data_IF_729794657267
#
_entry.id   IF_729794657267
#
_cell.length_a   1.000
_cell.length_b   1.000
_cell.length_c   1.000
_cell.angle_alpha   90.00
_cell.angle_beta   90.00
_cell.angle_gamma   90.00
#
_symmetry.space_group_name_H-M   'P 1'
#
loop_
_entity.id
_entity.type
_entity.pdbx_description
1 polymer ?
#
# COMPACT_ATOMS: atom_id res chain seq x y z
N UNK A 1 56.59 -21.22 -56.63
CA UNK A 1 55.60 -21.93 -55.71
C UNK A 1 56.14 -22.56 -54.20
N UNK A 2 57.49 -22.53 -53.91
CA UNK A 2 57.46 -22.80 -52.14
C UNK A 2 57.69 -21.43 -51.77
N UNK A 3 57.70 -19.91 -52.29
CA UNK A 3 58.11 -19.12 -51.42
C UNK A 3 56.96 -18.50 -50.60
N UNK A 4 55.57 -18.76 -51.06
CA UNK A 4 54.00 -18.41 -50.77
C UNK A 4 53.56 -19.20 -49.66
N UNK A 5 54.10 -19.89 -49.70
CA UNK A 5 53.36 -21.12 -48.52
C UNK A 5 54.32 -21.26 -46.47
N UNK A 6 55.73 -20.35 -47.32
CA UNK A 6 55.77 -20.37 -45.68
C UNK A 6 55.27 -18.86 -44.81
N UNK A 7 54.69 -17.76 -45.45
CA UNK A 7 54.66 -16.66 -45.00
C UNK A 7 52.92 -16.91 -44.20
N UNK A 8 51.87 -17.98 -44.97
CA UNK A 8 50.90 -17.96 -44.34
C UNK A 8 51.06 -18.38 -42.93
N UNK A 9 52.17 -19.49 -43.19
CA UNK A 9 52.11 -20.12 -41.63
C UNK A 9 52.78 -19.63 -40.02
N UNK A 10 53.63 -18.47 -40.85
CA UNK A 10 54.40 -17.63 -39.95
C UNK A 10 53.76 -16.57 -39.35
N UNK A 11 52.72 -16.16 -40.03
CA UNK A 11 51.44 -15.45 -39.91
C UNK A 11 50.58 -15.89 -38.54
N UNK A 12 50.11 -17.13 -39.05
CA UNK A 12 49.35 -17.58 -37.97
C UNK A 12 50.06 -18.12 -36.86
N UNK A 13 50.89 -18.46 -36.38
CA UNK A 13 51.75 -18.57 -35.47
C UNK A 13 51.85 -17.49 -34.58
N UNK A 14 52.21 -16.23 -34.82
CA UNK A 14 51.98 -15.01 -34.59
C UNK A 14 50.77 -14.34 -34.06
N UNK A 15 49.77 -14.29 -34.66
CA UNK A 15 48.52 -14.79 -34.11
C UNK A 15 48.16 -15.01 -32.91
N UNK A 16 48.40 -16.52 -33.06
CA UNK A 16 48.19 -17.36 -32.27
C UNK A 16 48.65 -17.06 -31.09
N UNK A 17 50.20 -16.46 -30.69
CA UNK A 17 50.74 -16.68 -29.99
C UNK A 17 50.04 -14.67 -29.10
N UNK A 18 49.79 -13.92 -30.21
CA UNK A 18 49.38 -12.43 -29.83
C UNK A 18 47.88 -12.78 -28.68
N UNK A 19 47.20 -13.79 -29.21
CA UNK A 19 45.75 -14.36 -28.67
C UNK A 19 46.08 -14.88 -27.40
N UNK A 20 47.31 -16.14 -27.11
CA UNK A 20 47.36 -16.55 -25.96
C UNK A 20 48.00 -14.99 -24.85
N UNK A 21 48.76 -14.42 -25.34
CA UNK A 21 49.16 -13.25 -24.49
C UNK A 21 48.15 -12.36 -23.98
N UNK A 22 47.07 -12.05 -24.90
CA UNK A 22 46.11 -11.40 -24.49
C UNK A 22 45.14 -11.89 -23.36
N UNK A 23 44.61 -13.07 -23.82
CA UNK A 23 43.73 -14.34 -22.89
C UNK A 23 44.69 -13.95 -21.59
N UNK A 24 46.04 -14.37 -21.62
CA UNK A 24 46.51 -14.70 -20.07
C UNK A 24 47.13 -13.10 -19.47
N UNK A 25 46.60 -12.19 -20.32
CA UNK A 25 47.01 -11.15 -19.24
C UNK A 25 45.37 -10.36 -19.00
N UNK A 26 44.69 -10.32 -19.27
CA UNK A 26 43.09 -10.53 -18.92
C UNK A 26 42.59 -11.55 -17.68
N UNK A 27 43.36 -12.41 -17.45
CA UNK A 27 42.88 -13.55 -16.51
C UNK A 27 42.72 -13.26 -14.81
N UNK A 28 43.88 -12.20 -14.79
CA UNK A 28 44.28 -11.59 -13.47
C UNK A 28 43.33 -10.39 -13.11
N UNK A 29 42.74 -9.73 -14.21
CA UNK A 29 41.98 -8.29 -14.08
C UNK A 29 40.68 -9.18 -13.95
N UNK A 30 40.07 -10.41 -14.25
CA UNK A 30 39.05 -11.00 -13.84
C UNK A 30 38.89 -11.20 -12.59
N UNK A 31 39.85 -12.11 -11.63
CA UNK A 31 40.32 -12.40 -10.82
C UNK A 31 40.01 -11.11 -9.75
N UNK A 32 40.83 -10.07 -9.77
CA UNK A 32 40.41 -8.85 -8.62
C UNK A 32 39.13 -8.12 -9.10
N UNK A 33 38.52 -8.37 -9.90
CA UNK A 33 36.98 -8.11 -10.21
C UNK A 33 35.66 -9.24 -9.04
N UNK A 34 36.26 -9.96 -8.56
CA UNK A 34 36.10 -11.28 -7.69
C UNK A 34 35.98 -10.46 -6.19
N UNK A 35 36.99 -10.07 -6.02
CA UNK A 35 37.03 -9.67 -4.24
C UNK A 35 35.67 -8.61 -4.20
N UNK A 36 35.22 -7.57 -5.02
CA UNK A 36 34.67 -6.72 -4.23
C UNK A 36 33.15 -7.88 -4.15
N UNK A 37 32.84 -8.80 -4.47
CA UNK A 37 31.42 -9.75 -3.96
C UNK A 37 31.72 -10.62 -2.81
N UNK A 38 31.63 -9.92 -1.15
CA UNK A 38 30.71 -10.56 -0.26
C UNK A 38 30.88 -9.42 0.89
N UNK A 39 30.21 -8.49 0.36
CA UNK A 39 29.69 -7.76 1.80
C UNK A 39 28.34 -8.89 1.76
N UNK A 40 27.80 -9.37 2.66
CA UNK A 40 26.93 -10.10 2.97
C UNK A 40 26.20 -8.97 4.46
N UNK A 41 25.79 -8.37 4.12
CA UNK A 41 24.36 -7.60 4.94
C UNK A 41 23.56 -9.21 5.43
N UNK A 42 23.93 -9.42 6.45
CA UNK A 42 22.96 -10.00 7.23
C UNK A 42 22.16 -9.31 8.01
N UNK A 43 21.28 -8.22 7.01
CA UNK A 43 19.76 -7.98 7.35
C UNK A 43 19.08 -8.89 7.34
N UNK A 44 18.38 -9.13 8.51
CA UNK A 44 17.46 -10.05 8.89
C UNK A 44 16.11 -9.68 7.98
N UNK A 45 16.30 -9.57 6.76
CA UNK A 45 15.37 -8.66 5.96
C UNK A 45 13.93 -9.34 6.45
N UNK A 46 13.51 -8.39 7.16
CA UNK A 46 12.01 -8.55 8.20
C UNK A 46 10.83 -8.12 7.07
N UNK A 47 10.78 -9.52 5.94
CA UNK A 47 9.29 -9.32 5.15
C UNK A 47 8.33 -8.97 5.77
N UNK A 48 7.85 -7.67 5.21
CA UNK A 48 6.45 -6.93 5.96
C UNK A 48 5.37 -8.08 4.78
N UNK A 49 4.24 -7.80 5.07
CA UNK A 49 3.14 -8.73 4.50
C UNK A 49 1.91 -7.95 4.83
N UNK A 50 0.76 -7.57 3.93
CA UNK A 50 -0.24 -7.41 3.64
C UNK A 50 -1.49 -8.19 4.04
N UNK A 51 -2.72 -8.92 4.19
CA UNK A 51 -3.85 -9.59 4.14
C UNK A 51 -3.98 -9.17 3.12
N UNK A 52 -4.58 -10.50 2.39
CA UNK A 52 -5.23 -10.26 1.06
C UNK A 52 -5.93 -9.86 0.69
N UNK A 53 -5.82 -9.22 -0.67
CA UNK A 53 -6.57 -8.13 -1.08
C UNK A 53 -6.40 -6.81 -0.61
N UNK A 54 -4.91 -6.70 0.42
CA UNK A 54 -4.09 -5.41 0.36
C UNK A 54 -3.15 -4.80 -0.34
N UNK A 55 -3.02 -3.66 -0.67
CA UNK A 55 -1.34 -3.00 -1.30
C UNK A 55 -0.62 -3.12 -0.45
N UNK A 56 0.56 -3.69 -0.23
CA UNK A 56 1.56 -2.98 0.35
C UNK A 56 2.02 -1.54 -0.11
N UNK A 57 2.36 -0.59 0.45
CA UNK A 57 3.49 0.52 0.46
C UNK A 57 4.16 1.16 1.52
N UNK A 58 5.27 1.45 1.61
CA UNK A 58 6.42 0.81 2.71
C UNK A 58 6.38 0.11 3.52
N UNK A 59 5.07 0.63 4.60
CA UNK A 59 5.34 -0.10 5.92
C UNK A 59 3.66 -0.20 6.19
N UNK A 60 3.00 0.09 5.14
CA UNK A 60 1.66 0.49 5.57
C UNK A 60 1.05 -0.43 3.95
N UNK A 61 -0.14 -1.11 4.41
CA UNK A 61 -1.38 -2.20 3.85
C UNK A 61 -2.38 -1.26 3.51
N UNK A 62 -2.99 -1.02 2.16
CA UNK A 62 -4.08 0.20 1.67
C UNK A 62 -5.01 -0.73 0.91
N UNK A 63 -6.29 -0.30 1.23
CA UNK A 63 -7.27 -1.27 0.11
C UNK A 63 -8.59 -0.39 -0.04
N UNK A 64 -9.00 -0.13 -1.08
CA UNK A 64 -10.19 0.53 -1.57
C UNK A 64 -11.52 -0.57 -1.14
N UNK A 65 -12.51 0.61 -0.24
CA UNK A 65 -13.79 0.12 -0.28
C UNK A 65 -14.83 0.69 -1.16
N UNK A 66 -15.49 0.17 -2.49
CA UNK A 66 -16.47 0.78 -3.25
C UNK A 66 -18.22 0.47 -2.85
N UNK A 67 -17.80 0.92 -1.45
CA UNK A 67 -19.29 1.28 -1.17
C UNK A 67 -19.37 2.23 -0.08
N UNK A 68 -20.62 2.98 -0.65
CA UNK A 68 -21.31 4.59 -0.41
C UNK A 68 -21.63 4.63 1.11
N UNK A 69 -20.66 5.62 1.73
CA UNK A 69 -20.22 5.79 3.46
C UNK A 69 -20.45 7.00 3.87
N UNK A 70 -20.91 7.51 4.49
CA UNK A 70 -20.12 9.01 5.06
C UNK A 70 -19.29 8.59 5.69
N UNK A 71 -17.89 9.76 6.40
CA UNK A 71 -17.44 9.65 6.22
C UNK A 71 -17.18 9.07 8.02
N UNK A 72 -17.86 9.22 8.80
CA UNK A 72 -17.73 8.74 9.76
C UNK A 72 -18.21 7.28 9.55
N UNK A 73 -19.12 6.87 8.98
CA UNK A 73 -19.20 5.52 8.74
C UNK A 73 -17.90 4.53 8.31
N UNK A 74 -17.66 5.29 7.05
CA UNK A 74 -16.08 4.58 6.58
C UNK A 74 -15.20 4.72 7.44
N UNK A 75 -14.62 5.91 8.25
CA UNK A 75 -13.79 5.74 9.41
C UNK A 75 -13.96 4.53 10.72
N UNK A 76 -15.38 4.05 10.85
CA UNK A 76 -15.51 3.07 11.91
C UNK A 76 -15.64 1.98 11.56
N UNK A 77 -15.60 1.43 9.94
CA UNK A 77 -15.36 0.29 9.16
C UNK A 77 -13.92 0.03 8.72
N UNK A 78 -13.54 0.72 8.57
CA UNK A 78 -11.77 0.63 8.06
C UNK A 78 -11.23 0.19 9.84
N UNK A 79 -11.64 1.15 11.18
CA UNK A 79 -11.32 0.62 12.56
C UNK A 79 -11.67 -0.59 13.35
N UNK A 80 -13.16 -1.48 12.04
CA UNK A 80 -13.20 -2.55 12.61
C UNK A 80 -12.29 -3.69 11.87
N UNK A 81 -11.36 -3.08 10.95
CA UNK A 81 -10.47 -4.10 10.40
C UNK A 81 -9.01 -3.75 10.54
N UNK A 82 -8.66 -2.86 11.81
CA UNK A 82 -7.40 -2.83 12.39
C UNK A 82 -6.97 -1.68 11.71
N UNK A 83 -7.28 -0.86 10.92
CA UNK A 83 -6.76 0.19 10.58
C UNK A 83 -7.69 1.25 10.59
N UNK A 84 -7.36 2.42 9.88
CA UNK A 84 -7.74 3.84 9.95
C UNK A 84 -8.50 3.95 8.34
N UNK A 85 -9.09 5.26 8.08
CA UNK A 85 -8.55 6.26 7.33
C UNK A 85 -7.78 6.60 6.65
N UNK A 86 -7.60 6.13 4.80
CA UNK A 86 -5.86 6.73 4.57
C UNK A 86 -5.09 8.09 5.29
N UNK A 87 -4.42 8.22 5.71
CA UNK A 87 -3.53 9.15 5.60
C UNK A 87 -2.45 9.59 4.69
N UNK A 88 -2.23 10.85 4.42
CA UNK A 88 -0.98 11.07 3.08
C UNK A 88 -0.07 12.40 3.88
N UNK A 89 1.46 11.70 3.54
CA UNK A 89 2.00 12.22 4.02
C UNK A 89 3.37 12.68 2.71
N UNK A 90 3.14 11.96 1.86
CA UNK A 90 4.20 12.43 0.95
C UNK A 90 3.33 12.45 -0.23
N UNK A 91 3.97 13.26 -1.53
CA UNK A 91 3.48 12.92 -2.85
C UNK A 91 3.14 11.31 -3.63
N UNK A 92 4.45 10.37 -3.39
CA UNK A 92 4.24 8.90 -3.60
C UNK A 92 3.54 8.38 -2.68
N UNK A 93 3.37 8.84 -1.34
CA UNK A 93 1.76 8.42 -0.77
C UNK A 93 0.29 8.71 -1.49
N UNK A 94 0.71 10.04 -1.83
CA UNK A 94 -0.79 10.57 -2.66
C UNK A 94 -0.97 9.33 -4.41
N UNK A 95 0.07 9.58 -5.06
CA UNK A 95 0.09 8.84 -5.79
C UNK A 95 -0.13 7.57 -5.74
N UNK A 96 0.27 6.79 -4.75
CA UNK A 96 0.17 5.10 -4.52
C UNK A 96 -1.25 5.19 -4.62
N UNK A 97 -1.92 5.90 -3.72
CA UNK A 97 -3.33 5.77 -3.16
C UNK A 97 -4.43 6.03 -4.02
N UNK A 98 -4.27 7.16 -4.69
CA UNK A 98 -4.46 7.22 -6.59
C UNK A 98 -4.65 5.98 -7.19
N UNK A 99 -3.50 5.28 -7.19
CA UNK A 99 -3.45 3.96 -7.89
C UNK A 99 -4.72 2.63 -7.32
N UNK A 100 -4.75 3.33 -5.92
CA UNK A 100 -5.60 1.89 -5.07
C UNK A 100 -6.72 2.50 -5.42
N UNK A 101 -7.35 3.81 -5.51
CA UNK A 101 -8.04 3.81 -6.17
C UNK A 101 -9.24 3.68 -7.34
N UNK A 102 -9.55 2.57 -7.57
CA UNK A 102 -9.64 1.75 -8.84
C UNK A 102 -11.73 2.60 -8.94
N UNK A 103 -11.93 3.72 -9.05
CA UNK A 103 -13.06 4.57 -9.21
C UNK A 103 -12.71 6.14 -9.71
N UNK A 104 -13.31 6.91 -10.89
CA UNK A 104 -13.29 8.15 -11.02
C UNK A 104 -13.66 9.31 -10.64
N UNK A 105 -14.78 8.68 -9.17
CA UNK A 105 -15.51 9.26 -7.95
C UNK A 105 -14.73 9.77 -7.15
N UNK A 106 -14.80 11.11 -6.74
CA UNK A 106 -13.84 11.28 -5.07
C UNK A 106 -14.22 10.01 -3.68
N UNK A 107 -13.26 10.15 -3.60
CA UNK A 107 -13.49 8.87 -1.89
C UNK A 107 -12.47 9.59 -0.93
N UNK A 108 -13.43 9.04 0.00
CA UNK A 108 -12.94 9.71 2.03
C UNK A 108 -11.38 8.86 1.85
N UNK A 109 -10.61 9.91 2.55
CA UNK A 109 -9.60 9.95 3.08
C UNK A 109 -9.41 10.10 4.79
N UNK A 110 -9.09 9.90 5.52
CA UNK A 110 -8.55 10.11 6.98
C UNK A 110 -8.69 11.70 7.45
N UNK A 111 -8.97 12.60 6.56
CA UNK A 111 -8.72 13.76 7.09
C UNK A 111 -9.71 14.35 7.69
N UNK A 112 -9.97 15.15 8.58
CA UNK A 112 -10.93 16.11 9.37
C UNK A 112 -10.85 16.77 10.02
N UNK A 113 -11.71 18.31 10.16
CA UNK A 113 -11.23 19.52 10.40
C UNK A 113 -12.18 19.90 11.44
N UNK A 114 -11.17 20.05 12.77
CA UNK A 114 -11.93 20.20 13.71
C UNK A 114 -12.63 21.61 14.17
N UNK A 115 -14.54 21.83 14.20
CA UNK A 115 -15.25 22.51 14.30
C UNK A 115 -14.22 23.85 14.94
N UNK A 116 -13.81 23.94 16.45
CA UNK A 116 -13.51 24.83 17.07
C UNK A 116 -12.37 25.93 16.68
N UNK A 117 -11.27 25.36 15.88
CA UNK A 117 -10.64 26.15 15.52
C UNK A 117 -10.29 26.30 14.09
N UNK A 118 -10.64 24.87 13.13
CA UNK A 118 -10.32 24.72 11.53
C UNK A 118 -9.27 24.04 11.65
N UNK A 119 -8.19 23.80 12.63
CA UNK A 119 -7.12 22.49 12.10
C UNK A 119 -7.62 21.34 11.61
N UNK A 120 -6.84 20.65 10.83
CA UNK A 120 -7.08 19.43 10.12
C UNK A 120 -5.82 18.42 11.26
N UNK A 121 -6.86 17.00 10.85
CA UNK A 121 -6.05 15.87 11.40
C UNK A 121 -6.43 14.35 10.98
N UNK A 122 -5.60 13.70 10.75
CA UNK A 122 -5.88 12.28 10.27
C UNK A 122 -6.09 11.51 11.49
N UNK A 123 -7.08 10.48 10.99
CA UNK A 123 -7.80 9.56 11.91
C UNK A 123 -6.75 8.76 13.00
N UNK A 124 -5.56 8.16 12.06
CA UNK A 124 -4.60 7.48 12.33
C UNK A 124 -3.95 7.88 13.54
N UNK A 125 -4.00 9.38 14.23
CA UNK A 125 -2.95 10.49 14.91
C UNK A 125 -1.66 10.51 13.92
N UNK A 126 -1.55 10.43 13.03
CA UNK A 126 -0.27 10.79 12.35
C UNK A 126 -0.28 12.68 12.13
N UNK A 127 0.96 13.10 11.95
CA UNK A 127 0.89 14.22 12.02
C UNK A 127 0.18 14.93 10.84
N UNK A 128 -0.01 15.92 10.79
CA UNK A 128 -0.96 16.65 9.83
C UNK A 128 -0.41 17.54 9.43
N UNK A 129 0.45 16.91 8.47
CA UNK A 129 1.88 17.66 7.26
C UNK A 129 1.63 17.69 6.12
N UNK A 130 0.56 18.56 5.72
CA UNK A 130 0.66 18.75 4.05
C UNK A 130 0.66 19.92 4.12
N UNK A 131 2.59 19.58 3.09
CA UNK A 131 2.75 21.00 2.87
C UNK A 131 2.58 21.82 1.52
N UNK A 132 2.82 22.78 1.34
CA UNK A 132 2.24 23.62 0.01
C UNK A 132 2.07 22.86 -1.45
N UNK A 133 1.59 21.70 -1.54
CA UNK A 133 1.97 20.60 -3.19
C UNK A 133 0.64 20.35 -2.97
N UNK A 134 -0.23 20.39 -2.23
CA UNK A 134 -1.36 20.29 -2.11
C UNK A 134 -2.56 21.55 -1.79
N UNK A 135 -3.54 21.73 -3.01
CA UNK A 135 -4.48 22.93 -2.62
C UNK A 135 -5.32 22.41 -1.53
N UNK A 136 -5.07 23.92 -0.61
CA UNK A 136 -5.64 23.65 0.77
C UNK A 136 -7.20 23.23 0.46
N UNK A 137 -8.00 22.37 1.10
CA UNK A 137 -9.09 21.94 1.31
C UNK A 137 -9.83 23.09 1.78
N UNK A 138 -10.98 23.57 0.33
CA UNK A 138 -11.56 24.94 0.78
C UNK A 138 -12.32 24.76 1.43
N UNK A 139 -12.50 25.43 2.48
CA UNK A 139 -13.44 24.95 4.09
C UNK A 139 -15.00 24.84 3.50
N UNK A 140 -15.74 24.22 3.91
CA UNK A 140 -16.84 24.10 4.16
C UNK A 140 -17.56 24.82 5.34
N UNK A 141 -18.30 24.82 5.41
CA UNK A 141 -18.87 26.02 6.23
C UNK A 141 -18.74 25.30 7.91
N UNK A 142 -19.86 26.21 8.82
CA UNK A 142 -19.11 26.01 10.49
C UNK A 142 -19.64 24.54 10.95
N UNK A 143 -20.11 23.74 10.28
CA UNK A 143 -19.70 22.28 10.94
C UNK A 143 -18.92 21.42 10.77
N UNK A 144 -17.91 21.95 10.67
CA UNK A 144 -16.44 20.86 9.89
C UNK A 144 -16.84 20.35 8.34
N UNK A 145 -15.23 20.10 8.32
CA UNK A 145 -15.48 19.58 6.81
C UNK A 145 -14.68 18.09 6.48
N UNK A 146 -14.77 17.28 6.18
CA UNK A 146 -14.17 16.00 5.72
C UNK A 146 -13.03 16.08 4.67
N UNK A 147 -12.22 15.45 4.83
CA UNK A 147 -10.98 14.95 3.48
C UNK A 147 -11.59 13.94 2.43
N UNK A 148 -11.82 14.69 0.98
CA UNK A 148 -11.57 13.92 -0.05
C UNK A 148 -10.57 13.69 -0.98
N UNK A 149 -10.06 12.59 -2.02
CA UNK A 149 -9.55 13.36 -2.81
C UNK A 149 -10.20 12.34 -4.32
N UNK A 150 -10.17 13.46 -5.68
CA UNK A 150 -10.15 13.07 -6.90
C UNK A 150 -9.17 12.16 -7.66
N UNK A 151 -9.53 10.90 -7.82
CA UNK A 151 -8.55 9.83 -8.31
C UNK A 151 -7.46 10.56 -9.61
N UNK A 152 -8.51 10.53 -10.74
CA UNK A 152 -7.74 11.31 -11.58
C UNK A 152 -6.71 12.27 -11.68
N UNK A 153 -7.27 13.21 -10.36
CA UNK A 153 -5.98 14.18 -10.58
C UNK A 153 -5.27 14.28 -9.30
N UNK A 154 -5.00 13.55 -8.27
CA UNK A 154 -4.73 13.11 -6.97
C UNK A 154 -4.97 14.34 -6.04
N UNK A 155 -6.42 15.29 -6.43
CA UNK A 155 -6.33 16.54 -5.73
C UNK A 155 -7.45 16.35 -4.97
N UNK A 156 -6.85 16.94 -3.39
CA UNK A 156 -7.55 16.93 -2.05
C UNK A 156 -8.52 17.91 -2.55
N UNK A 157 -9.50 17.52 -1.31
CA UNK A 157 -10.53 19.00 -1.45
C UNK A 157 -11.11 18.44 0.42
N UNK A 158 -12.30 19.51 0.75
CA UNK A 158 -13.26 19.31 1.51
C UNK A 158 -14.35 19.35 0.92
N UNK A 159 -15.18 18.38 2.18
CA UNK A 159 -16.33 18.12 1.22
C UNK A 159 -17.46 17.94 3.13
N UNK A 160 -18.58 18.11 2.97
CA UNK A 160 -19.17 17.49 3.89
C UNK A 160 -19.64 16.01 4.19
N UNK A 161 -19.13 16.45 5.92
CA UNK A 161 -19.16 14.72 6.09
C UNK A 161 -20.06 13.99 5.82
N UNK A 162 -21.16 14.18 5.81
CA UNK A 162 -22.58 13.41 5.47
C UNK A 162 -22.69 13.12 4.54
N UNK A 163 -21.60 13.62 2.82
CA UNK A 163 -22.03 12.60 1.96
C UNK A 163 -21.68 11.63 1.59
N UNK A 164 -22.20 10.53 0.66
CA UNK A 164 -21.55 9.37 0.59
C UNK A 164 -20.61 9.48 -0.71
N UNK A 165 -19.52 8.75 -0.27
CA UNK A 165 -18.83 8.07 -1.43
C UNK A 165 -17.99 6.80 -0.69
N UNK A 166 -17.05 6.27 -1.43
CA UNK A 166 -16.21 5.23 -1.38
C UNK A 166 -15.09 5.66 -0.97
N UNK A 167 -14.31 4.72 0.06
CA UNK A 167 -13.13 4.64 1.07
C UNK A 167 -12.12 4.34 0.62
N UNK A 168 -10.67 4.51 1.26
CA UNK A 168 -9.64 3.59 1.40
C UNK A 168 -9.31 3.30 2.75
N UNK A 169 -9.04 2.55 3.51
CA UNK A 169 -8.65 2.01 4.87
C UNK A 169 -6.96 1.55 4.30
N UNK A 170 -6.24 1.95 5.53
CA UNK A 170 -4.59 2.34 5.83
C UNK A 170 -4.53 1.02 7.05
N UNK A 171 -3.59 0.39 7.10
CA UNK A 171 -3.25 -0.19 8.87
C UNK A 171 -2.04 -0.25 8.42
N UNK A 172 -0.68 -0.59 9.48
CA UNK A 172 0.41 -1.25 9.57
C UNK A 172 0.42 -2.76 9.25
N UNK A 173 1.55 -2.91 8.14
CA UNK A 173 2.13 -3.93 7.82
C UNK A 173 2.91 -5.05 9.13
N UNK A 174 2.15 -6.46 8.39
CA UNK A 174 2.55 -7.07 9.76
C UNK A 174 3.95 -7.42 9.28
N UNK A 175 5.10 -8.37 10.18
CA UNK A 175 5.88 -8.67 9.98
C UNK A 175 5.73 -10.31 9.90
N UNK A 176 5.79 -11.09 8.62
CA UNK A 176 5.63 -12.25 8.18
C UNK A 176 6.14 -13.25 8.83
N UNK A 177 7.10 -13.05 9.64
CA UNK A 177 7.66 -14.12 11.05
C UNK A 177 6.74 -14.46 11.79
N UNK A 178 6.05 -12.97 12.23
CA UNK A 178 5.27 -12.78 13.40
C UNK A 178 3.66 -14.10 13.04
N UNK A 179 3.37 -13.71 11.99
CA UNK A 179 1.94 -13.97 11.48
C UNK A 179 2.72 -15.69 11.19
N UNK A 180 3.98 -16.31 11.06
CA UNK A 180 4.10 -17.89 11.01
C UNK A 180 3.85 -18.38 11.97
N UNK A 181 4.71 -17.48 13.24
CA UNK A 181 4.83 -18.20 14.33
C UNK A 181 3.29 -18.29 15.37
N UNK A 182 2.49 -17.27 15.13
CA UNK A 182 1.28 -17.25 15.94
C UNK A 182 -0.17 -17.96 15.00
N UNK A 183 -0.16 -18.31 13.47
CA UNK A 183 -0.74 -18.64 12.75
C UNK A 183 -1.32 -20.00 13.43
N UNK A 184 -0.97 -20.71 14.04
CA UNK A 184 -1.37 -22.04 14.64
C UNK A 184 -2.14 -21.71 16.41
N UNK A 185 -1.91 -20.51 16.21
CA UNK A 185 -2.50 -20.08 17.99
C UNK A 185 -3.87 -19.59 17.50
N UNK A 186 -3.92 -18.84 16.27
CA UNK A 186 -5.24 -18.05 15.94
C UNK A 186 -6.20 -19.03 14.82
N UNK A 187 -6.99 -19.99 15.45
CA UNK A 187 -7.30 -20.70 14.69
C UNK A 187 -8.72 -19.82 14.04
N UNK A 188 -8.51 -19.48 12.38
CA UNK A 188 -8.97 -19.16 11.44
C UNK A 188 -10.39 -19.50 11.36
N UNK A 189 -10.95 -20.82 11.62
CA UNK A 189 -11.82 -21.49 11.62
C UNK A 189 -12.81 -20.71 13.17
N UNK A 190 -12.17 -21.29 14.02
CA UNK A 190 -13.31 -20.46 15.24
C UNK A 190 -13.06 -19.27 15.01
N UNK A 191 -12.77 -18.31 14.49
CA UNK A 191 -12.88 -16.66 14.45
C UNK A 191 -13.86 -16.55 12.93
N UNK A 192 -13.50 -17.25 12.23
CA UNK A 192 -14.91 -17.45 10.79
C UNK A 192 -16.34 -17.79 11.41
N UNK A 193 -15.93 -18.85 12.45
CA UNK A 193 -17.66 -18.90 12.96
C UNK A 193 -17.85 -18.14 14.41
N UNK A 194 -17.08 -17.53 14.80
CA UNK A 194 -17.28 -16.54 16.13
C UNK A 194 -18.39 -15.07 14.80
N UNK A 195 -17.45 -14.95 13.54
CA UNK A 195 -17.55 -14.15 12.73
C UNK A 195 -19.06 -14.03 11.97
N UNK A 196 -18.91 -15.43 11.71
CA UNK A 196 -20.29 -16.22 10.79
C UNK A 196 -21.94 -16.04 12.26
N UNK A 197 -21.43 -16.46 13.38
CA UNK A 197 -22.39 -16.37 14.20
C UNK A 197 -23.20 -14.84 14.61
N UNK A 198 -22.17 -13.97 14.94
CA UNK A 198 -22.45 -12.79 14.62
C UNK A 198 -23.14 -11.96 13.93
N UNK A 199 -22.97 -12.29 12.88
CA UNK A 199 -23.46 -11.96 11.45
C UNK A 199 -24.62 -12.39 11.50
N UNK A 200 -24.94 -13.61 11.51
CA UNK A 200 -26.52 -14.37 11.20
C UNK A 200 -27.27 -13.78 13.04
N UNK A 201 -26.67 -13.73 14.04
CA UNK A 201 -27.07 -12.85 14.70
C UNK A 201 -28.08 -11.25 14.35
N UNK A 202 -27.09 -10.34 14.02
CA UNK A 202 -27.37 -9.00 13.80
C UNK A 202 -28.18 -9.15 12.22
N UNK A 203 -28.18 -10.19 11.34
CA UNK A 203 -29.47 -10.21 10.41
C UNK A 203 -30.69 -10.72 11.20
N UNK A 204 -30.62 -11.83 11.96
CA UNK A 204 -31.83 -12.02 12.85
C UNK A 204 -32.63 -10.74 13.62
N UNK A 205 -31.56 -10.61 14.20
CA UNK A 205 -31.93 -9.23 15.39
C UNK A 205 -32.77 -7.87 14.28
N UNK A 206 -31.91 -7.38 12.79
CA UNK A 206 -32.56 -6.62 12.03
C UNK A 206 -33.58 -7.33 11.55
N UNK A 207 -34.08 -8.81 11.33
CA UNK A 207 -35.53 -9.10 10.98
C UNK A 207 -36.36 -8.76 11.79
N UNK A 208 -36.06 -9.07 13.17
CA UNK A 208 -36.87 -8.92 13.80
C UNK A 208 -37.22 -7.62 14.33
N UNK A 209 -36.60 -6.68 14.35
CA UNK A 209 -36.77 -5.26 14.19
C UNK A 209 -37.48 -4.87 12.81
N UNK A 210 -37.43 -5.03 11.75
CA UNK A 210 -38.54 -5.09 10.59
C UNK A 210 -39.77 -5.42 10.91
N UNK A 211 -39.70 -6.68 11.70
CA UNK A 211 -41.39 -7.31 11.67
C UNK A 211 -42.07 -6.38 12.86
N UNK A 212 -41.38 -5.98 13.66
CA UNK A 212 -41.91 -5.29 14.66
C UNK A 212 -42.37 -4.37 14.46
N UNK A 213 -42.22 -3.56 13.36
CA UNK A 213 -42.70 -2.29 12.20
C UNK A 213 -43.62 -2.37 11.86
N UNK A 214 -43.86 -3.36 11.41
CA UNK A 214 -45.31 -4.19 10.38
C UNK A 214 -46.44 -4.14 11.67
N UNK A 215 -46.24 -4.68 12.17
CA UNK A 215 -47.21 -5.48 13.26
C UNK A 215 -48.17 -3.72 14.38
N UNK A 216 -47.30 -3.06 14.15
CA UNK A 216 -48.09 -1.16 14.90
C UNK A 216 -48.93 0.06 13.86
N UNK A 217 -49.35 -0.78 12.43
CA UNK A 217 -49.76 -0.01 11.38
C UNK A 217 -51.21 -0.42 11.37
N UNK A 218 -52.16 -1.11 12.22
CA UNK A 218 -53.06 -2.06 12.00
C UNK A 218 -54.37 -0.65 13.25
#
# INVERSE_FOLDING_TARGET
MRAREAFATGILSELRSMMVCVLLSLLPVVLLITSSALVSSSGTGSSLSCHPRWFLFGRRCLSFYPVWSSWSDANFLCSQSGGDLVSIHTPEDLQFVAQVAITTTPVWLGGSQEQQNGSWFWTDDTPFRINSWISEPKTAGAAGACMEMTPNDGKLQSAPCDELKFYICSMNARYKKVIKENQDHMDVFKAINIFREHMMAQKAFYKALVCSSEEGKQ
#
